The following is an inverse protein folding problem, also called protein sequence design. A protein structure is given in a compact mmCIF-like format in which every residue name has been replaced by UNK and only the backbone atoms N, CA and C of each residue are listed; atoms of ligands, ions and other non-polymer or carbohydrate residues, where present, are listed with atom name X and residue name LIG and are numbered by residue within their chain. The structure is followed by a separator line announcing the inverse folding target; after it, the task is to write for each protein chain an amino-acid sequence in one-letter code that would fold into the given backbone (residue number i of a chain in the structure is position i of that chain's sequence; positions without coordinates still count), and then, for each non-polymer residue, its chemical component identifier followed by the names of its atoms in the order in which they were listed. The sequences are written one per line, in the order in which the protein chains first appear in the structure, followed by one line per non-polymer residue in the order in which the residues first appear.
data_IF_041515604475
#
_entry.id   IF_041515604475
#
_cell.length_a   1.000
_cell.length_b   1.000
_cell.length_c   1.000
_cell.angle_alpha   90.00
_cell.angle_beta   90.00
_cell.angle_gamma   90.00
#
_symmetry.space_group_name_H-M   'P 1'
#
loop_
_entity.id
_entity.type
_entity.pdbx_description
1 polymer ?
#
# COMPACT_ATOMS: atom_id res chain seq x y z
N UNK A 1 -12.69 7.30 7.18
CA UNK A 1 -13.04 8.77 7.55
C UNK A 1 -12.72 9.94 6.40
N UNK A 2 -13.60 10.74 5.96
CA UNK A 2 -13.33 11.86 5.48
C UNK A 2 -11.85 12.45 6.12
N UNK A 3 -10.55 12.59 5.47
CA UNK A 3 -9.68 13.20 5.80
C UNK A 3 -8.67 12.42 6.56
N UNK A 4 -8.97 10.98 6.63
CA UNK A 4 -7.85 9.75 7.27
C UNK A 4 -6.82 9.48 6.55
N UNK A 5 -5.50 9.06 6.38
CA UNK A 5 -4.43 8.85 5.47
C UNK A 5 -4.64 7.48 5.70
N UNK A 6 -4.18 7.02 4.67
CA UNK A 6 -4.13 5.54 3.44
C UNK A 6 -2.31 5.86 2.84
N UNK A 7 -1.90 4.27 2.59
CA UNK A 7 -0.94 4.23 2.70
C UNK A 7 -1.21 3.46 1.27
N UNK A 8 -0.57 3.77 -0.37
CA UNK A 8 -0.18 3.17 -1.21
C UNK A 8 0.73 2.67 -2.20
N UNK A 9 1.08 1.28 -1.93
CA UNK A 9 1.69 1.13 -2.92
C UNK A 9 2.11 2.12 -4.42
N UNK A 10 3.66 2.15 -5.15
CA UNK A 10 3.43 2.98 -5.49
C UNK A 10 4.54 2.68 -6.70
N UNK A 11 4.76 2.57 -8.31
CA UNK A 11 3.38 2.83 -8.56
C UNK A 11 2.53 2.09 -9.23
N UNK A 12 1.31 2.47 -8.64
CA UNK A 12 -0.02 1.66 -9.08
C UNK A 12 -0.99 2.22 -9.97
N UNK A 13 -1.99 1.47 -10.24
CA UNK A 13 -3.31 2.02 -11.22
C UNK A 13 -4.12 3.45 -11.00
N UNK A 14 -3.38 4.14 -11.51
CA UNK A 14 -4.06 5.36 -11.04
C UNK A 14 -5.83 5.57 -10.88
N UNK A 15 -6.73 4.03 -11.42
CA UNK A 15 -7.79 4.79 -10.46
C UNK A 15 -7.47 4.68 -9.36
N UNK A 16 -7.10 4.35 -8.38
CA UNK A 16 -6.84 3.84 -7.09
C UNK A 16 -6.75 5.34 -6.01
N UNK A 17 -5.88 6.19 -7.17
CA UNK A 17 -5.68 7.65 -6.50
C UNK A 17 -6.79 7.96 -6.77
N UNK A 18 -7.99 8.25 -7.82
CA UNK A 18 -8.99 8.76 -8.01
C UNK A 18 -10.22 8.23 -7.27
N UNK A 19 -10.08 7.47 -6.74
CA UNK A 19 -10.90 6.48 -5.27
C UNK A 19 -10.90 7.27 -4.35
N UNK A 20 -9.72 7.13 -3.86
CA UNK A 20 -9.47 7.62 -3.23
C UNK A 20 -9.31 9.37 -3.05
N UNK A 21 -9.20 9.89 -3.70
CA UNK A 21 -9.53 11.63 -3.73
C UNK A 21 -11.15 11.53 -3.60
N UNK A 22 -12.15 10.85 -4.40
CA UNK A 22 -13.59 11.02 -4.12
C UNK A 22 -13.74 10.16 -2.64
N UNK A 23 -13.23 9.83 -2.29
CA UNK A 23 -13.46 9.24 -0.81
C UNK A 23 -13.15 10.74 0.42
N UNK A 24 -12.47 11.20 -0.19
CA UNK A 24 -12.08 12.71 0.42
C UNK A 24 -10.38 12.10 1.47
N UNK A 25 -9.76 11.19 1.17
CA UNK A 25 -8.89 10.61 2.09
C UNK A 25 -7.56 10.77 1.43
N UNK A 26 -6.55 11.25 1.90
CA UNK A 26 -5.19 11.74 1.99
C UNK A 26 -4.30 10.24 1.51
N UNK A 27 -3.35 10.85 0.61
CA UNK A 27 -2.17 9.38 0.41
C UNK A 27 -0.94 10.04 0.96
N UNK A 28 -0.70 8.61 1.22
CA UNK A 28 0.95 8.41 1.52
C UNK A 28 1.74 7.37 0.40
N UNK A 29 2.65 7.84 -0.48
CA UNK A 29 3.31 6.93 -1.04
C UNK A 29 3.94 5.76 -0.75
N UNK A 30 4.29 4.21 -1.27
CA UNK A 30 5.09 3.38 -0.67
C UNK A 30 5.70 3.15 -2.12
N UNK A 31 7.00 3.31 -2.56
CA UNK A 31 7.53 2.87 -3.06
C UNK A 31 7.68 1.65 -3.24
N UNK A 32 7.43 0.70 -4.17
CA UNK A 32 7.46 -1.00 -4.62
C UNK A 32 8.80 -1.18 -5.60
N UNK A 33 9.26 -2.19 -5.40
CA UNK A 33 10.33 -3.03 -6.14
C UNK A 33 9.40 -4.26 -7.02
N UNK A 34 9.79 -4.81 -8.23
CA UNK A 34 8.53 -5.31 -8.87
C UNK A 34 8.95 -7.07 -8.99
N UNK A 35 10.60 -7.10 -7.64
CA UNK A 35 10.53 -8.56 -7.61
C UNK A 35 9.94 -8.79 -6.28
N UNK A 36 9.97 -7.45 -5.11
CA UNK A 36 10.52 -7.62 -3.83
C UNK A 36 9.15 -7.32 -3.19
N UNK A 37 7.95 -5.99 -3.66
CA UNK A 37 7.13 -5.45 -3.79
C UNK A 37 7.36 -3.93 -3.10
N UNK A 38 6.55 -3.71 -2.24
CA UNK A 38 6.64 -2.41 -1.26
C UNK A 38 7.48 -2.09 -0.15
N UNK A 39 8.49 -1.87 -0.25
CA UNK A 39 9.04 -1.47 1.18
C UNK A 39 8.19 -0.89 2.22
N UNK A 40 8.51 -2.44 2.86
CA UNK A 40 8.08 -2.42 4.63
C UNK A 40 8.19 -1.53 5.49
N UNK A 41 9.78 -1.44 5.46
CA UNK A 41 10.44 -0.52 6.93
C UNK A 41 10.12 1.11 6.06
N UNK A 42 9.74 1.67 5.09
CA UNK A 42 9.42 2.79 4.88
C UNK A 42 7.52 2.93 5.01
N UNK A 43 7.15 1.66 4.70
CA UNK A 43 5.51 1.59 5.47
C UNK A 43 5.36 1.95 6.58
N UNK A 44 6.57 0.71 7.59
CA UNK A 44 6.26 1.27 9.35
C UNK A 44 6.48 2.57 9.82
N UNK A 45 7.48 2.92 9.43
CA UNK A 45 7.34 4.46 9.62
C UNK A 45 6.48 5.64 9.13
N UNK A 46 5.91 5.20 7.72
CA UNK A 46 4.99 6.24 7.56
C UNK A 46 3.80 5.71 8.59
N UNK A 47 2.98 4.65 9.18
CA UNK A 47 2.26 4.31 9.91
C UNK A 47 2.55 5.20 11.34
N UNK A 48 3.77 5.22 11.79
CA UNK A 48 4.01 5.88 12.94
C UNK A 48 3.67 7.35 12.52
N UNK A 49 4.07 8.04 11.93
CA UNK A 49 4.29 9.01 11.09
C UNK A 49 3.10 9.76 10.80
N UNK A 50 2.49 8.96 10.36
CA UNK A 50 0.99 9.42 9.63
C UNK A 50 -0.63 8.74 9.89
N UNK A 51 -0.47 7.89 10.89
CA UNK A 51 -1.45 7.82 11.52
C UNK A 51 -1.95 6.82 10.58
N UNK A 52 -1.55 5.80 9.79
CA UNK A 52 -2.13 5.17 8.43
C UNK A 52 -3.28 4.20 8.90
N UNK A 53 -4.36 4.51 8.09
CA UNK A 53 -5.73 3.90 8.76
C UNK A 53 -5.60 2.61 7.88
N UNK A 54 -5.39 2.33 6.51
CA UNK A 54 -5.22 1.46 5.29
C UNK A 54 -4.33 1.11 4.73
N UNK A 55 -3.60 0.07 3.99
CA UNK A 55 -1.97 0.27 3.33
C UNK A 55 -3.19 -0.23 1.83
N UNK A 56 -2.99 0.48 1.21
CA UNK A 56 -3.87 -0.49 -0.43
C UNK A 56 -2.63 -0.98 -1.26
N UNK A 57 -2.40 -1.91 -2.27
CA UNK A 57 -1.53 -2.63 -2.44
C UNK A 57 -2.07 -3.86 -3.40
N UNK A 58 -1.22 -3.92 -4.65
CA UNK A 58 -1.81 -5.47 -5.68
C UNK A 58 -0.65 -6.16 -5.80
N UNK A 59 -0.38 -7.25 -5.07
CA UNK A 59 0.76 -8.18 -4.94
C UNK A 59 0.53 -8.79 -5.93
N UNK A 60 -0.11 -8.74 -6.68
CA UNK A 60 -0.47 -9.90 -8.43
C UNK A 60 -0.72 -8.97 -9.37
N UNK A 61 0.21 -8.96 -10.08
CA UNK A 61 0.21 -8.52 -11.32
C UNK A 61 -0.20 -7.08 -11.31
N UNK A 62 -0.17 -6.12 -10.47
CA UNK A 62 0.05 -4.63 -10.22
C UNK A 62 -0.25 -4.06 -11.95
N UNK A 63 -0.58 -2.58 -12.05
CA UNK A 63 -0.06 -2.07 -13.11
C UNK A 63 0.46 -1.04 -12.78
N UNK A 64 1.08 -0.24 -13.19
CA UNK A 64 1.85 -0.50 -14.67
C UNK A 64 2.86 -1.81 -14.70
N UNK A 65 3.31 -2.59 -13.37
CA UNK A 65 4.36 -3.22 -13.46
C UNK A 65 4.63 -4.34 -13.51
N UNK A 66 3.44 -4.95 -13.40
CA UNK A 66 3.21 -6.60 -14.23
C UNK A 66 3.63 -7.25 -12.98
N UNK A 67 4.21 -7.07 -12.21
CA UNK A 67 4.65 -7.79 -10.90
C UNK A 67 3.59 -8.90 -10.23
N UNK A 68 4.35 -10.07 -9.77
CA UNK A 68 3.77 -10.90 -8.98
C UNK A 68 4.39 -11.53 -7.57
N UNK A 69 4.18 -11.22 -6.56
CA UNK A 69 4.94 -10.70 -5.41
C UNK A 69 5.15 -12.88 -4.91
N UNK A 70 6.10 -12.98 -4.48
CA UNK A 70 6.10 -14.37 -4.18
C UNK A 70 5.22 -14.56 -2.51
N UNK A 71 4.74 -16.10 -2.60
CA UNK A 71 3.77 -15.45 -1.24
C UNK A 71 4.29 -15.60 0.04
N UNK A 72 6.00 -16.29 -0.04
CA UNK A 72 6.17 -16.17 1.17
C UNK A 72 6.82 -14.60 1.84
N UNK A 73 6.80 -13.76 0.82
CA UNK A 73 6.88 -12.02 1.01
C UNK A 73 5.36 -11.50 1.40
N UNK A 74 4.40 -11.87 0.69
CA UNK A 74 3.11 -11.67 1.35
C UNK A 74 3.13 -12.25 2.90
N UNK A 75 3.37 -13.27 2.96
CA UNK A 75 3.01 -14.13 4.43
C UNK A 75 3.82 -12.64 5.54
N UNK A 76 4.81 -12.46 5.18
CA UNK A 76 5.78 -11.14 5.96
C UNK A 76 5.08 -10.00 6.18
N UNK A 77 3.68 -9.80 4.90
CA UNK A 77 3.46 -8.44 5.36
C UNK A 77 2.16 -8.70 6.02
N UNK A 78 1.88 -9.41 6.47
CA UNK A 78 0.71 -9.75 6.87
C UNK A 78 0.68 -9.64 8.09
N UNK A 79 2.01 -10.19 8.63
CA UNK A 79 2.65 -10.40 9.97
C UNK A 79 3.22 -9.32 10.60
N UNK A 80 3.40 -8.20 9.73
CA UNK A 80 3.84 -7.09 10.04
C UNK A 80 2.95 -5.90 10.36
N UNK A 81 1.31 -6.34 9.56
CA UNK A 81 0.47 -5.25 9.59
C UNK A 81 -1.04 -5.74 10.22
N UNK A 82 -0.91 -6.33 11.69
CA UNK A 82 -1.73 -6.53 12.66
C UNK A 82 -2.85 -5.46 12.92
N UNK A 83 -3.44 -5.40 12.42
CA UNK A 83 -4.67 -3.87 11.97
C UNK A 83 -4.85 -3.03 11.67
N UNK A 84 -4.12 -3.37 9.70
CA UNK A 84 -3.87 -2.38 8.45
C UNK A 84 -4.38 -3.85 7.92
N UNK A 85 -5.94 -3.42 6.92
CA UNK A 85 -6.64 -4.39 6.61
C UNK A 85 -5.97 -4.03 4.82
N UNK A 86 -5.18 -4.80 4.96
CA UNK A 86 -4.70 -4.97 2.99
C UNK A 86 -5.90 -5.31 2.23
N UNK A 87 -6.39 -5.07 0.92
CA UNK A 87 -7.10 -5.10 -0.14
C UNK A 87 -6.51 -5.20 -1.32
#
# INVERSE_FOLDING_TARGET
KYGDTVAVESPCYFGIYQAIENLGLKVVEISSDPLTGADLPCLEKAIEKFSIKAFVCIPNYNNPVGSCIPDKRKRNWCSLLPGIISR
#
